data_IF_830161948281
#
_entry.id   IF_830161948281
#
_cell.length_a   1.000
_cell.length_b   1.000
_cell.length_c   1.000
_cell.angle_alpha   90.00
_cell.angle_beta   90.00
_cell.angle_gamma   90.00
#
_symmetry.space_group_name_H-M   'P 1'
#
loop_
_entity.id
_entity.type
_entity.pdbx_description
1 polymer ?
#
# COMPACT_ATOMS: atom_id res chain seq x y z
N UNK A 1 12.46 -56.59 -27.67
CA UNK A 1 11.90 -56.44 -26.47
C UNK A 1 13.17 -55.68 -25.68
N UNK A 2 14.43 -54.91 -26.30
CA UNK A 2 15.20 -54.50 -25.79
C UNK A 2 15.50 -52.13 -25.87
N UNK A 3 14.40 -52.31 -26.70
CA UNK A 3 14.45 -50.82 -27.03
C UNK A 3 13.44 -50.05 -25.87
N UNK A 4 12.36 -50.91 -25.31
CA UNK A 4 11.17 -49.67 -23.95
C UNK A 4 12.38 -50.18 -22.42
N UNK A 5 13.03 -50.73 -22.68
CA UNK A 5 14.11 -50.70 -21.46
C UNK A 5 14.89 -49.42 -21.29
N UNK A 6 15.43 -49.07 -22.76
CA UNK A 6 16.36 -48.36 -22.70
C UNK A 6 15.65 -46.79 -22.87
N UNK A 7 14.26 -46.73 -23.00
CA UNK A 7 13.62 -45.28 -22.80
C UNK A 7 13.06 -45.35 -20.89
N UNK A 8 12.45 -46.21 -20.59
CA UNK A 8 12.17 -46.01 -19.16
C UNK A 8 13.77 -45.44 -18.16
N UNK A 9 15.03 -46.11 -18.92
CA UNK A 9 15.72 -45.75 -17.91
C UNK A 9 16.80 -44.00 -18.34
N UNK A 10 15.87 -43.58 -19.39
CA UNK A 10 16.48 -42.10 -19.66
C UNK A 10 15.25 -41.43 -19.31
N UNK A 11 13.74 -41.51 -18.87
CA UNK A 11 12.90 -40.79 -18.15
C UNK A 11 12.94 -41.21 -16.54
N UNK A 12 13.70 -41.99 -16.26
CA UNK A 12 13.94 -42.09 -14.42
C UNK A 12 14.59 -40.89 -14.05
N UNK A 13 16.19 -40.53 -14.94
CA UNK A 13 17.19 -39.50 -14.91
C UNK A 13 16.60 -38.64 -15.17
N UNK A 14 15.58 -38.05 -15.64
CA UNK A 14 14.80 -36.78 -15.79
C UNK A 14 14.31 -36.16 -14.80
N UNK A 15 13.72 -37.10 -13.97
CA UNK A 15 12.67 -36.56 -12.74
C UNK A 15 13.80 -36.46 -11.69
N UNK A 16 14.95 -37.24 -11.70
CA UNK A 16 15.29 -36.90 -10.39
C UNK A 16 15.88 -36.12 -10.44
N UNK A 17 16.67 -35.11 -11.68
CA UNK A 17 17.26 -33.76 -11.84
C UNK A 17 16.15 -32.56 -11.46
N UNK A 18 15.08 -32.32 -11.89
CA UNK A 18 13.98 -31.92 -11.13
C UNK A 18 13.96 -31.79 -9.54
N UNK A 19 13.95 -32.43 -8.65
CA UNK A 19 13.90 -32.72 -7.29
C UNK A 19 14.97 -31.98 -6.66
N UNK A 20 16.28 -31.78 -7.39
CA UNK A 20 17.73 -31.11 -6.79
C UNK A 20 17.76 -29.45 -6.69
N UNK A 21 16.88 -28.93 -7.65
CA UNK A 21 16.60 -27.79 -8.28
C UNK A 21 15.65 -26.51 -7.58
N UNK A 22 14.77 -27.51 -6.71
CA UNK A 22 13.49 -27.35 -6.13
C UNK A 22 14.25 -26.31 -4.53
N UNK A 23 14.97 -27.06 -3.85
CA UNK A 23 15.60 -26.55 -2.49
C UNK A 23 16.57 -25.12 -2.98
N UNK A 24 17.11 -25.08 -3.69
CA UNK A 24 18.25 -24.04 -4.21
C UNK A 24 17.07 -22.76 -4.52
N UNK A 25 16.06 -22.43 -5.25
CA UNK A 25 15.78 -22.00 -6.32
C UNK A 25 14.50 -21.39 -4.86
N UNK A 26 14.27 -22.58 -3.73
CA UNK A 26 13.34 -21.65 -2.82
C UNK A 26 13.87 -20.92 -1.77
N UNK A 27 15.18 -21.51 -1.35
CA UNK A 27 16.17 -20.89 -0.63
C UNK A 27 16.60 -19.26 -1.27
N UNK A 28 17.30 -19.77 -1.86
CA UNK A 28 17.42 -18.05 -3.16
C UNK A 28 16.03 -16.81 -2.79
N UNK A 29 14.66 -17.63 -3.56
CA UNK A 29 13.35 -16.17 -3.26
C UNK A 29 13.15 -16.03 -1.52
N UNK A 30 13.29 -16.80 -0.66
CA UNK A 30 13.16 -16.59 0.94
C UNK A 30 14.40 -15.40 0.75
N UNK A 31 15.83 -15.59 0.55
CA UNK A 31 16.58 -14.82 0.41
C UNK A 31 16.51 -13.66 -0.13
N UNK A 32 16.05 -13.19 -1.27
CA UNK A 32 15.80 -12.53 -2.23
C UNK A 32 14.30 -11.54 -0.99
N UNK A 33 13.56 -11.94 -0.89
CA UNK A 33 11.93 -11.66 0.06
C UNK A 33 12.74 -10.87 1.08
N UNK A 34 13.37 -11.88 1.92
CA UNK A 34 13.66 -10.98 2.90
C UNK A 34 14.77 -9.97 3.37
N UNK A 35 15.79 -10.00 2.49
CA UNK A 35 16.21 -8.95 1.90
C UNK A 35 14.88 -7.56 1.27
N UNK A 36 14.55 -8.22 0.49
CA UNK A 36 13.67 -6.91 0.37
C UNK A 36 12.79 -5.92 1.20
N UNK A 37 12.25 -6.96 2.02
CA UNK A 37 11.65 -6.26 2.77
C UNK A 37 12.30 -5.50 4.18
N UNK A 38 13.27 -5.95 4.53
CA UNK A 38 14.73 -5.25 5.42
C UNK A 38 14.67 -3.96 4.57
N UNK A 39 15.15 -4.61 2.94
CA UNK A 39 15.22 -2.50 2.52
C UNK A 39 13.93 -1.89 2.35
N UNK A 40 12.96 -2.31 2.09
CA UNK A 40 11.87 -1.93 2.09
C UNK A 40 11.56 -0.89 4.32
N UNK A 41 11.82 -1.66 4.59
CA UNK A 41 11.60 -1.31 6.34
C UNK A 41 12.27 -0.14 6.29
N UNK A 42 14.13 -0.33 5.76
CA UNK A 42 15.18 0.81 6.08
C UNK A 42 14.37 2.10 5.14
N UNK A 43 14.08 1.67 4.10
CA UNK A 43 13.78 3.13 2.90
C UNK A 43 12.38 3.76 3.11
N UNK A 44 11.49 2.69 3.60
CA UNK A 44 9.80 3.42 3.32
C UNK A 44 9.16 2.94 4.99
N UNK A 45 10.16 3.79 5.94
CA UNK A 45 9.19 3.32 7.31
C UNK A 45 7.88 3.44 7.39
N UNK A 46 7.28 2.54 8.05
CA UNK A 46 6.12 2.67 8.77
C UNK A 46 4.95 2.44 6.94
N UNK A 47 5.51 1.96 5.75
CA UNK A 47 4.29 1.56 4.68
C UNK A 47 3.27 0.81 4.81
N UNK A 48 3.09 0.12 6.20
CA UNK A 48 2.54 -0.76 6.52
C UNK A 48 1.13 -0.21 6.53
N UNK A 49 1.11 1.42 7.56
CA UNK A 49 -0.17 1.67 7.73
C UNK A 49 -0.30 2.57 6.96
N UNK A 50 0.79 2.56 5.83
CA UNK A 50 -0.15 3.24 4.58
C UNK A 50 -0.74 1.94 3.59
N UNK A 51 -0.60 1.56 3.21
CA UNK A 51 -0.90 -0.10 2.98
C UNK A 51 -2.28 -0.71 4.17
N UNK A 52 -2.01 -0.74 4.79
CA UNK A 52 -3.38 -0.56 5.85
C UNK A 52 -4.51 0.72 5.61
N UNK A 53 -4.38 1.41 5.89
CA UNK A 53 -5.06 2.90 5.39
C UNK A 53 -5.96 2.31 4.11
N UNK A 54 -5.15 2.38 3.32
CA UNK A 54 -5.33 2.38 1.87
C UNK A 54 -6.75 1.31 1.49
N UNK A 55 -6.13 -0.36 2.49
CA UNK A 55 -7.08 -1.43 2.50
C UNK A 55 -8.31 -1.35 3.38
N UNK A 56 -8.47 0.02 4.10
CA UNK A 56 -9.90 -0.19 4.87
C UNK A 56 -10.43 0.84 3.76
N UNK A 57 -9.71 1.72 3.31
CA UNK A 57 -10.69 2.71 2.43
C UNK A 57 -11.44 1.46 0.78
N UNK A 58 -10.53 0.93 0.79
CA UNK A 58 -10.83 -0.64 -0.15
C UNK A 58 -12.01 -1.00 0.16
N UNK A 59 -12.03 -1.57 1.17
CA UNK A 59 -12.81 -2.25 2.24
C UNK A 59 -14.22 -1.46 2.62
N UNK A 60 -14.27 -0.77 2.81
CA UNK A 60 -15.47 0.34 3.37
C UNK A 60 -16.28 -0.15 2.69
N UNK A 61 -17.84 -0.74 3.18
CA UNK A 61 -19.28 -0.75 2.28
C UNK A 61 -19.69 0.90 1.85
N UNK A 62 -20.10 0.93 0.42
CA UNK A 62 -20.89 2.07 0.19
C UNK A 62 -21.89 2.29 0.81
N UNK A 63 -23.08 1.80 1.85
CA UNK A 63 -23.82 2.14 2.81
C UNK A 63 -22.95 2.93 4.02
N UNK A 64 -22.07 2.48 4.03
CA UNK A 64 -21.23 3.58 5.13
C UNK A 64 -20.84 4.73 4.70
N UNK A 65 -20.12 4.70 3.72
CA UNK A 65 -19.94 5.91 3.35
C UNK A 65 -21.00 6.88 2.95
N UNK A 66 -22.09 6.57 2.86
CA UNK A 66 -23.79 7.20 2.27
C UNK A 66 -24.06 7.90 3.64
N UNK A 67 -23.66 7.29 4.65
CA UNK A 67 -23.88 7.29 5.85
C UNK A 67 -23.47 8.67 6.58
N UNK A 68 -22.84 8.74 6.15
CA UNK A 68 -21.41 10.02 6.32
C UNK A 68 -20.77 10.19 7.42
N UNK A 69 -20.14 10.95 7.56
CA UNK A 69 -18.59 11.58 8.65
C UNK A 69 -18.36 10.63 9.59
N UNK A 70 -19.66 10.59 10.43
CA UNK A 70 -19.31 9.75 12.21
C UNK A 70 -19.39 8.10 11.67
N UNK A 71 -20.21 8.02 10.44
CA UNK A 71 -20.43 6.38 10.66
C UNK A 71 -18.72 5.93 9.83
N UNK A 72 -18.37 6.57 8.89
CA UNK A 72 -16.85 6.36 7.91
C UNK A 72 -16.24 6.69 9.03
N UNK A 73 -16.12 7.56 10.41
CA UNK A 73 -14.81 7.50 11.14
C UNK A 73 -15.33 5.81 12.02
N UNK A 74 -16.38 5.64 12.76
CA UNK A 74 -16.30 4.56 13.70
C UNK A 74 -16.09 3.43 12.59
N UNK A 75 -16.14 3.32 11.49
CA UNK A 75 -15.93 2.47 10.46
C UNK A 75 -13.97 2.07 10.68
N UNK A 76 -13.67 3.15 10.49
CA UNK A 76 -11.59 3.34 10.55
C UNK A 76 -11.55 2.68 11.83
N UNK A 77 -12.13 3.48 13.00
CA UNK A 77 -11.56 3.29 15.01
C UNK A 77 -11.68 1.51 14.88
N UNK A 78 -12.71 0.76 14.18
CA UNK A 78 -13.22 -0.70 13.74
C UNK A 78 -12.11 -1.73 13.32
N UNK A 79 -12.05 -1.14 12.18
CA UNK A 79 -11.17 -2.35 11.52
C UNK A 79 -9.52 -1.63 11.43
N UNK A 80 -8.73 -0.27 11.85
CA UNK A 80 -7.65 -0.19 12.52
C UNK A 80 -7.17 -0.90 13.20
N UNK A 81 -6.31 -1.85 13.50
CA UNK A 81 -5.06 -2.53 14.53
C UNK A 81 -4.72 -1.87 15.36
N UNK A 82 -3.77 -0.56 14.36
CA UNK A 82 -2.79 0.06 15.08
C UNK A 82 -3.04 1.36 15.94
N UNK A 83 -2.68 1.21 17.12
CA UNK A 83 -3.80 2.23 18.35
C UNK A 83 -2.89 3.73 18.10
N UNK A 84 -1.55 3.92 17.16
CA UNK A 84 -1.13 5.05 17.45
C UNK A 84 -1.94 5.66 15.95
N UNK A 85 -2.40 5.10 14.83
CA UNK A 85 -3.08 5.62 14.05
C UNK A 85 -4.82 5.73 14.59
N UNK A 86 -5.29 4.71 15.26
CA UNK A 86 -6.57 5.53 16.47
C UNK A 86 -6.25 6.51 17.31
N UNK A 87 -5.21 7.01 17.68
CA UNK A 87 -4.89 7.96 18.28
C UNK A 87 -5.27 9.39 17.53
N UNK A 88 -4.33 9.23 16.59
CA UNK A 88 -4.24 10.40 15.49
C UNK A 88 -5.69 10.41 14.88
N UNK A 89 -6.53 9.39 14.30
CA UNK A 89 -7.65 10.00 13.97
C UNK A 89 -8.73 10.32 15.10
N UNK A 90 -8.35 10.03 16.08
CA UNK A 90 -9.33 10.30 17.64
C UNK A 90 -9.44 12.16 17.75
N UNK A 91 -7.78 12.19 17.79
CA UNK A 91 -7.42 13.64 17.64
C UNK A 91 -8.16 14.39 16.84
N UNK A 92 -7.86 13.87 15.27
CA UNK A 92 -7.95 15.29 14.89
C UNK A 92 -9.30 14.93 14.46
N UNK A 93 -10.33 14.23 14.29
CA UNK A 93 -11.70 14.06 14.84
C UNK A 93 -12.15 15.47 15.53
N UNK A 94 -11.54 15.21 16.81
CA UNK A 94 -12.35 16.01 17.87
C UNK A 94 -11.89 17.25 17.84
N UNK A 95 -11.15 17.67 16.76
CA UNK A 95 -10.41 19.27 16.49
C UNK A 95 -11.46 19.77 15.67
N UNK A 96 -11.68 19.07 15.08
CA UNK A 96 -12.40 19.28 13.45
C UNK A 96 -14.00 19.41 13.56
N UNK A 97 -14.79 18.92 14.91
CA UNK A 97 -15.76 18.98 15.15
C UNK A 97 -15.59 19.90 16.47
N UNK A 98 -14.73 20.51 16.78
CA UNK A 98 -14.99 21.80 17.72
C UNK A 98 -14.97 23.07 16.68
N UNK A 99 -15.07 22.76 15.42
CA UNK A 99 -15.10 24.00 14.54
C UNK A 99 -13.81 24.54 14.01
N UNK A 100 -12.52 24.01 14.78
CA UNK A 100 -11.18 24.29 14.44
C UNK A 100 -10.49 23.44 13.45
N UNK A 101 -10.56 23.36 12.15
CA UNK A 101 -9.80 22.59 11.68
C UNK A 101 -8.09 23.29 11.09
N UNK A 102 -7.82 22.97 12.34
CA UNK A 102 -6.39 22.84 12.51
C UNK A 102 -5.30 21.66 12.54
N UNK A 103 -5.15 21.37 11.61
CA UNK A 103 -3.65 20.59 10.94
C UNK A 103 -2.99 20.96 12.01
N UNK A 104 -2.43 20.29 13.10
CA UNK A 104 -1.84 20.79 13.79
C UNK A 104 -0.63 19.96 13.44
N UNK A 105 0.92 19.66 13.60
CA UNK A 105 1.93 19.31 13.49
C UNK A 105 1.66 17.53 13.15
N UNK A 106 1.89 17.27 11.87
CA UNK A 106 1.97 15.85 11.71
C UNK A 106 3.34 15.50 12.07
N UNK A 107 3.62 14.78 13.40
CA UNK A 107 5.20 14.47 13.77
C UNK A 107 4.70 12.90 13.04
N UNK A 108 5.36 12.49 11.90
CA UNK A 108 5.77 11.35 11.66
C UNK A 108 4.38 10.55 10.71
N UNK A 109 4.83 9.43 9.92
CA UNK A 109 3.84 8.84 8.99
C UNK A 109 2.54 8.54 9.95
N UNK A 110 2.60 7.78 10.78
CA UNK A 110 1.05 7.04 11.60
C UNK A 110 0.16 8.46 11.92
N UNK A 111 0.66 9.11 11.97
CA UNK A 111 -0.18 10.48 12.47
C UNK A 111 -0.65 11.42 11.38
N UNK A 112 0.40 11.38 10.45
CA UNK A 112 -0.29 11.92 8.70
C UNK A 112 -1.31 10.90 7.93
N UNK A 113 -1.28 9.42 8.15
CA UNK A 113 -2.01 8.86 7.71
C UNK A 113 -3.69 8.82 9.03
N UNK A 114 -3.70 9.58 9.86
CA UNK A 114 -4.80 8.85 11.30
C UNK A 114 -5.37 10.83 10.86
N UNK A 115 -4.54 11.70 10.29
CA UNK A 115 -5.14 12.86 9.94
C UNK A 115 -5.84 12.86 8.63
N UNK A 116 -5.11 12.36 7.24
CA UNK A 116 -5.11 11.71 6.19
C UNK A 116 -7.06 10.94 6.21
N UNK A 117 -6.99 10.21 6.65
CA UNK A 117 -8.27 9.14 7.12
C UNK A 117 -9.48 10.34 7.26
N UNK A 118 -9.42 11.31 8.78
CA UNK A 118 -10.28 11.74 8.80
C UNK A 118 -10.57 12.77 8.12
N UNK A 119 -9.39 13.81 7.27
CA UNK A 119 -9.43 14.61 6.27
C UNK A 119 -10.89 13.70 4.70
N UNK A 120 -10.78 12.46 4.32
CA UNK A 120 -11.39 11.56 3.25
C UNK A 120 -13.07 11.53 3.89
N UNK A 121 -13.16 11.31 5.37
CA UNK A 121 -14.02 11.23 6.29
C UNK A 121 -15.15 12.36 5.69
N UNK A 122 -14.42 13.62 5.68
CA UNK A 122 -14.81 14.85 5.43
C UNK A 122 -15.82 14.91 3.80
N UNK A 123 -15.28 14.69 3.48
CA UNK A 123 -15.34 14.17 1.79
C UNK A 123 -15.83 12.54 1.19
N UNK A 124 -17.01 12.27 1.68
CA UNK A 124 -17.43 11.19 1.28
C UNK A 124 -17.35 10.37 -0.31
N UNK A 125 -17.58 11.47 -1.40
CA UNK A 125 -17.05 11.58 -2.45
C UNK A 125 -15.78 11.37 -2.88
N UNK A 126 -14.82 11.78 -2.56
CA UNK A 126 -13.51 11.13 -2.23
C UNK A 126 -12.84 9.53 -1.98
N UNK A 127 -13.53 9.40 -1.19
CA UNK A 127 -13.63 7.75 -0.57
C UNK A 127 -14.06 6.82 -1.29
N UNK A 128 -15.49 7.12 -1.93
CA UNK A 128 -15.39 6.36 -3.38
C UNK A 128 -14.65 6.30 -4.81
N UNK A 129 -14.55 7.58 -4.83
CA UNK A 129 -13.38 7.25 -6.12
C UNK A 129 -11.79 6.84 -6.11
N UNK A 130 -11.35 6.84 -4.38
CA UNK A 130 -10.00 5.91 -3.66
C UNK A 130 -10.37 4.49 -4.34
N UNK A 131 -11.73 4.54 -3.45
CA UNK A 131 -11.92 2.65 -3.90
C UNK A 131 -12.05 2.06 -5.13
N UNK A 132 -12.77 3.12 -5.89
CA UNK A 132 -12.58 3.14 -7.47
C UNK A 132 -11.38 2.75 -8.40
N UNK A 133 -10.55 3.79 -7.74
CA UNK A 133 -9.02 3.79 -8.21
C UNK A 133 -7.98 2.68 -7.92
N UNK A 134 -8.26 2.15 -6.67
CA UNK A 134 -7.36 0.89 -5.96
C UNK A 134 -8.21 -0.53 -6.88
N UNK A 135 -9.75 -0.15 -7.09
CA UNK A 135 -10.32 -1.21 -7.68
C UNK A 135 -9.84 -1.46 -9.22
N UNK A 136 -9.65 -0.34 -9.90
CA UNK A 136 -9.50 -0.18 -11.37
C UNK A 136 -7.45 -1.00 -11.11
N UNK A 137 -6.78 -0.89 -10.23
CA UNK A 137 -5.51 -1.17 -9.91
C UNK A 137 -5.41 -2.48 -9.83
N UNK A 138 -6.23 -3.08 -9.54
CA UNK A 138 -6.22 -4.75 -9.02
C UNK A 138 -6.19 -4.63 -7.34
N UNK A 139 -6.20 -3.72 -6.34
CA UNK A 139 -6.69 -3.61 -5.35
C UNK A 139 -5.43 -3.24 -4.80
N UNK A 140 -5.62 -2.56 -3.36
CA UNK A 140 -4.38 -1.78 -2.20
C UNK A 140 -3.18 -2.61 -2.38
N UNK A 141 -3.20 -3.74 -2.55
CA UNK A 141 -2.05 -4.93 -2.85
C UNK A 141 -1.03 -4.88 -3.47
N UNK A 142 -1.73 -4.57 -4.62
CA UNK A 142 -1.21 -4.54 -6.53
C UNK A 142 -0.98 -3.35 -6.56
N UNK A 143 -1.67 -2.54 -6.05
CA UNK A 143 -1.11 -1.09 -6.25
C UNK A 143 -0.05 -0.48 -5.24
N UNK A 144 -0.15 -1.28 -4.23
CA UNK A 144 1.44 -0.50 -3.42
C UNK A 144 2.68 -1.96 -3.82
N UNK A 145 2.13 -2.82 -4.05
CA UNK A 145 3.63 -3.44 -5.06
C UNK A 145 3.81 -2.78 -6.13
N UNK A 146 3.15 -2.34 -7.03
CA UNK A 146 3.37 -1.60 -8.25
C UNK A 146 4.00 -0.85 -7.90
N UNK A 147 4.07 0.30 -7.13
CA UNK A 147 4.46 1.41 -6.59
C UNK A 147 5.60 1.22 -6.31
N UNK A 148 6.31 0.03 -4.98
CA UNK A 148 7.37 -0.32 -4.36
C UNK A 148 8.34 -0.55 -5.57
N UNK A 149 7.86 -1.51 -6.36
CA UNK A 149 8.70 -1.56 -7.97
C UNK A 149 9.50 -0.03 -8.98
N UNK A 150 7.95 0.68 -8.77
CA UNK A 150 8.96 1.83 -9.35
C UNK A 150 9.87 2.57 -8.25
N UNK A 151 9.42 2.57 -7.18
CA UNK A 151 10.20 2.87 -5.79
C UNK A 151 11.83 2.80 -6.00
N UNK A 152 12.01 1.56 -6.18
CA UNK A 152 12.73 0.74 -6.09
C UNK A 152 13.89 1.09 -7.34
N UNK A 153 13.30 1.71 -9.19
CA UNK A 153 13.40 1.96 -9.78
C UNK A 153 14.33 3.31 -9.83
N UNK A 154 13.48 4.00 -9.04
CA UNK A 154 13.91 5.60 -9.36
C UNK A 154 15.12 5.69 -8.06
N UNK A 155 15.02 4.95 -6.97
CA UNK A 155 15.74 4.76 -6.00
C UNK A 155 17.26 4.56 -5.94
N UNK A 156 17.32 3.51 -7.93
CA UNK A 156 18.46 2.94 -8.36
C UNK A 156 18.89 4.11 -9.23
N UNK A 157 18.24 5.27 -9.56
CA UNK A 157 18.76 6.72 -10.08
C UNK A 157 18.91 7.51 -9.64
N UNK A 158 19.14 7.21 -7.87
CA UNK A 158 19.36 8.20 -7.19
C UNK A 158 18.77 9.63 -6.71
N UNK A 159 17.31 9.16 -7.29
CA UNK A 159 16.16 10.34 -6.66
C UNK A 159 16.27 10.32 -5.38
N UNK A 160 16.08 11.59 -4.59
CA UNK A 160 15.60 11.64 -2.91
C UNK A 160 14.43 11.19 -3.11
N UNK A 161 14.52 9.98 -1.57
CA UNK A 161 13.13 9.10 -1.32
C UNK A 161 11.53 10.15 -1.50
N UNK A 162 11.85 11.17 -1.35
CA UNK A 162 10.39 11.76 -1.71
C UNK A 162 10.25 11.79 -2.72
N UNK A 163 11.07 12.16 -3.65
CA UNK A 163 10.92 12.62 -5.48
C UNK A 163 10.88 11.34 -5.99
N UNK A 164 11.76 10.37 -5.66
CA UNK A 164 10.97 8.93 -5.98
C UNK A 164 9.83 8.20 -5.42
N UNK A 165 9.27 8.29 -4.24
CA UNK A 165 8.17 8.00 -4.09
C UNK A 165 6.99 8.79 -4.91
N UNK A 166 7.00 10.05 -4.64
CA UNK A 166 5.98 10.65 -5.58
C UNK A 166 6.21 10.34 -6.67
N UNK A 167 6.93 10.07 -7.59
CA UNK A 167 7.27 9.47 -9.11
C UNK A 167 6.50 8.37 -9.04
N UNK A 168 6.90 7.13 -8.11
CA UNK A 168 6.68 5.97 -8.00
C UNK A 168 4.98 5.63 -8.06
N UNK A 169 4.45 6.42 -6.96
CA UNK A 169 2.93 6.73 -6.64
C UNK A 169 2.12 7.06 -8.27
N UNK A 170 2.84 8.08 -8.66
CA UNK A 170 2.22 8.64 -9.93
C UNK A 170 2.51 7.67 -11.13
N UNK A 171 3.64 7.08 -11.58
CA UNK A 171 4.14 6.17 -12.57
C UNK A 171 2.95 4.37 -12.20
N UNK A 172 2.45 4.30 -10.54
CA UNK A 172 1.58 3.41 -10.67
C UNK A 172 -0.15 3.50 -10.90
N UNK A 173 -0.30 4.92 -10.43
CA UNK A 173 -1.76 5.57 -11.10
C UNK A 173 -1.77 5.71 -12.21
N UNK A 174 -1.07 5.26 -13.65
CA UNK A 174 -0.66 6.40 -14.50
C UNK A 174 -2.39 5.66 -15.51
N UNK A 175 -2.95 4.24 -15.10
CA UNK A 175 -3.70 3.85 -16.27
C UNK A 175 -5.31 4.26 -15.86
N UNK A 176 -5.63 4.97 -14.69
CA UNK A 176 -6.65 5.19 -13.99
C UNK A 176 -7.37 6.45 -14.79
N UNK A 177 -8.69 6.63 -14.67
CA UNK A 177 -8.92 8.03 -15.02
C UNK A 177 -8.59 9.26 -14.49
N UNK A 178 -8.86 10.22 -15.17
CA UNK A 178 -7.82 11.42 -14.06
C UNK A 178 -8.72 11.89 -13.25
N UNK A 179 -9.88 11.85 -12.89
CA UNK A 179 -10.37 11.83 -11.58
C UNK A 179 -10.34 10.67 -10.77
N UNK A 180 -9.88 9.41 -10.74
CA UNK A 180 -9.75 8.85 -9.98
C UNK A 180 -8.13 8.73 -9.75
N UNK A 181 -7.52 9.01 -10.40
CA UNK A 181 -6.08 9.19 -10.56
C UNK A 181 -5.80 10.61 -9.56
N UNK A 182 -6.52 11.84 -9.43
CA UNK A 182 -6.53 12.65 -8.57
C UNK A 182 -6.81 12.14 -6.80
N UNK A 183 -7.84 12.10 -7.22
CA UNK A 183 -8.72 11.20 -5.77
C UNK A 183 -7.39 10.32 -5.01
N UNK A 184 -7.01 9.43 -5.57
CA UNK A 184 -6.04 8.27 -5.01
C UNK A 184 -4.66 9.27 -4.70
N UNK A 185 -4.47 10.29 -5.83
CA UNK A 185 -2.89 11.45 -5.23
C UNK A 185 -2.88 12.20 -4.48
N UNK A 186 -4.77 12.72 -4.13
CA UNK A 186 -5.20 13.22 -3.15
C UNK A 186 -5.04 13.07 -1.79
N UNK A 187 -4.90 11.46 -1.53
CA UNK A 187 -4.51 10.55 -0.48
C UNK A 187 -3.35 10.52 -0.05
N UNK A 188 -2.61 10.24 -1.07
CA UNK A 188 -1.05 9.95 -1.70
C UNK A 188 -0.16 11.54 -0.96
N UNK A 189 -0.84 12.40 -2.25
CA UNK A 189 -0.47 13.80 -2.25
C UNK A 189 -0.26 15.08 -1.04
N UNK A 190 -1.29 14.34 -0.42
CA UNK A 190 -0.87 15.21 1.26
C UNK A 190 0.29 14.71 1.38
N UNK A 191 1.21 16.11 0.56
CA UNK A 191 2.72 16.37 0.84
C UNK A 191 3.25 15.63 2.83
N UNK A 192 2.29 15.99 3.19
CA UNK A 192 2.67 15.52 5.33
C UNK A 192 2.47 13.90 5.25
N UNK A 193 1.69 12.84 4.15
CA UNK A 193 2.16 11.95 4.46
C UNK A 193 3.48 11.18 3.71
N UNK A 194 3.59 11.75 2.69
CA UNK A 194 5.06 11.26 1.61
C UNK A 194 6.44 11.91 2.81
N UNK A 195 5.70 13.02 2.80
CA UNK A 195 7.14 13.71 3.93
C UNK A 195 7.12 12.67 4.83
N UNK A 196 6.63 12.47 5.91
CA UNK A 196 6.34 11.86 6.97
C UNK A 196 6.74 10.41 6.92
N UNK A 197 6.16 9.87 6.12
CA UNK A 197 6.42 8.49 5.77
C UNK A 197 8.06 8.04 4.82
N UNK A 198 8.56 9.33 4.51
CA UNK A 198 9.91 8.77 3.81
C UNK A 198 11.17 9.81 3.79
N UNK A 199 10.49 10.89 5.13
CA UNK A 199 12.05 11.17 5.84
C UNK A 199 12.43 10.47 6.43
#
# INVERSE_FOLDING_TARGET
MNKIKSYLSFLLSFVLILSTLGGAGIAQAQVEENYMEEWIEEELPQLDDYEQALSIIEQIPESVVLEGTDAIINWYKENIDDPAVLAAIQYQYNQTNQGEFKIQGVVGCVSAVGVALVTLAWAPSKILKVKEALKALGGTAKFVSTAINYYKNYRKLKYPRTIAWERAVNAAAVNVAPSLKEALLGFFGIASIVDACTS
#
